data_IF_307778786254
#
_entry.id   IF_307778786254
#
_cell.length_a   1.000
_cell.length_b   1.000
_cell.length_c   1.000
_cell.angle_alpha   90.00
_cell.angle_beta   90.00
_cell.angle_gamma   90.00
#
_symmetry.space_group_name_H-M   'P 1'
#
loop_
_entity.id
_entity.type
_entity.pdbx_description
1 polymer ?
#
# COMPACT_ATOMS: atom_id res chain seq x y z
N UNK A 1 19.66 7.03 -30.40
CA UNK A 1 20.33 7.16 -28.94
C UNK A 1 19.21 7.54 -27.70
N UNK A 2 18.09 8.75 -27.69
CA UNK A 2 16.81 9.23 -27.22
C UNK A 2 15.69 8.08 -26.92
N UNK A 3 15.59 7.30 -27.97
CA UNK A 3 14.65 5.94 -27.54
C UNK A 3 14.81 4.74 -27.26
N UNK A 4 16.21 4.51 -26.96
CA UNK A 4 16.91 2.98 -26.44
C UNK A 4 16.74 4.09 -25.03
N UNK A 5 17.13 4.93 -24.45
CA UNK A 5 17.35 5.45 -23.37
C UNK A 5 16.00 5.83 -22.57
N UNK A 6 14.86 5.85 -23.55
CA UNK A 6 13.47 5.60 -22.68
C UNK A 6 13.24 4.50 -22.39
N UNK A 7 13.10 3.43 -24.00
CA UNK A 7 13.33 2.24 -23.66
C UNK A 7 14.06 1.17 -22.17
N UNK A 8 14.84 1.93 -22.48
CA UNK A 8 15.96 1.16 -20.94
C UNK A 8 15.24 1.71 -19.41
N UNK A 9 14.82 3.14 -20.00
CA UNK A 9 13.65 2.98 -17.87
C UNK A 9 12.79 2.51 -17.99
N UNK A 10 11.83 2.65 -18.93
CA UNK A 10 10.69 1.52 -19.27
C UNK A 10 10.57 0.44 -18.46
N UNK A 11 11.85 -0.58 -19.49
CA UNK A 11 11.98 -1.69 -19.06
C UNK A 11 12.45 -2.13 -17.25
N UNK A 12 13.51 -1.53 -17.32
CA UNK A 12 13.66 -1.08 -15.49
C UNK A 12 12.73 -1.67 -14.78
N UNK A 13 11.68 -1.00 -14.89
CA UNK A 13 9.98 -1.25 -13.65
C UNK A 13 9.71 -2.54 -14.00
N UNK A 14 10.00 -2.98 -14.63
CA UNK A 14 8.86 -4.47 -14.87
C UNK A 14 9.94 -4.99 -13.99
N UNK A 15 11.17 -5.08 -13.78
CA UNK A 15 11.50 -6.31 -12.52
C UNK A 15 11.83 -5.55 -11.38
N UNK A 16 10.90 -4.36 -11.05
CA UNK A 16 11.05 -4.26 -9.82
C UNK A 16 9.67 -4.78 -8.65
N UNK A 17 9.20 -5.76 -8.93
CA UNK A 17 7.68 -5.96 -8.65
C UNK A 17 8.54 -6.74 -7.40
N UNK A 18 7.96 -6.99 -5.97
CA UNK A 18 8.11 -6.88 -4.91
C UNK A 18 7.41 -8.39 -4.93
N UNK A 19 7.30 -9.67 -4.27
CA UNK A 19 6.06 -10.45 -3.43
C UNK A 19 5.18 -9.54 -2.94
N UNK A 20 5.62 -8.36 -2.64
CA UNK A 20 4.76 -7.45 -1.52
C UNK A 20 3.34 -6.44 -2.63
N UNK A 21 3.23 -6.90 -3.36
CA UNK A 21 1.84 -6.33 -4.51
C UNK A 21 0.70 -6.11 -3.72
N UNK A 22 0.21 -5.08 -3.97
CA UNK A 22 -1.49 -4.89 -3.90
C UNK A 22 -2.39 -5.88 -3.91
N UNK A 23 -3.12 -6.31 -2.96
CA UNK A 23 -3.95 -7.31 -3.19
C UNK A 23 -3.51 -9.08 -2.75
N UNK A 24 -1.99 -8.98 -2.66
CA UNK A 24 -0.91 -10.49 -2.37
C UNK A 24 -1.74 -10.35 -1.07
N UNK A 25 -0.99 -11.73 -0.37
CA UNK A 25 -1.13 -11.81 1.10
C UNK A 25 -0.01 -11.45 1.93
N UNK A 26 0.94 -10.69 1.36
CA UNK A 26 2.45 -10.68 1.48
C UNK A 26 2.76 -9.00 1.99
N UNK A 27 3.12 -8.77 3.27
CA UNK A 27 2.92 -7.80 3.74
C UNK A 27 4.69 -7.04 3.37
N UNK A 28 4.56 -5.50 3.28
CA UNK A 28 5.86 -5.06 3.12
C UNK A 28 7.07 -4.95 4.02
N UNK A 29 7.82 -5.54 3.68
CA UNK A 29 9.41 -5.69 4.19
C UNK A 29 9.50 -4.69 5.38
N UNK A 30 9.90 -5.30 6.97
CA UNK A 30 10.38 -4.59 7.71
C UNK A 30 11.17 -3.26 7.34
N UNK A 31 10.58 -2.28 7.85
CA UNK A 31 11.37 -0.95 8.43
C UNK A 31 11.09 -0.23 6.60
N UNK A 32 10.28 -1.07 5.87
CA UNK A 32 10.22 -0.08 4.57
C UNK A 32 9.07 0.65 4.18
N UNK A 33 9.23 1.72 3.82
CA UNK A 33 8.04 2.89 3.58
C UNK A 33 8.18 3.04 2.19
N UNK A 34 6.71 2.99 1.78
CA UNK A 34 6.45 3.23 0.71
C UNK A 34 5.33 4.40 0.27
N UNK A 35 5.49 5.64 -0.32
CA UNK A 35 5.17 6.49 -0.96
C UNK A 35 4.64 6.80 -2.28
N UNK A 36 3.36 7.12 -2.28
CA UNK A 36 2.83 7.53 -3.99
C UNK A 36 2.13 8.90 -3.71
N UNK A 37 1.82 9.48 -4.92
CA UNK A 37 1.35 10.80 -4.86
C UNK A 37 -0.45 10.59 -4.80
N UNK A 38 -1.27 9.10 -5.60
CA UNK A 38 -2.30 8.88 -5.78
C UNK A 38 -2.50 7.33 -4.99
N UNK A 39 -1.25 7.23 -3.93
CA UNK A 39 -1.19 5.71 -3.23
C UNK A 39 -1.26 5.74 -1.96
N UNK A 40 -1.81 4.89 -1.53
CA UNK A 40 -2.19 5.12 0.31
C UNK A 40 -0.05 5.04 1.06
N UNK A 41 0.21 5.76 1.62
CA UNK A 41 1.54 5.50 2.61
C UNK A 41 1.61 4.25 2.78
N UNK A 42 2.13 3.29 2.36
CA UNK A 42 2.40 1.83 3.46
C UNK A 42 3.66 1.90 4.53
N UNK A 43 3.53 1.42 5.25
CA UNK A 43 4.99 0.91 6.29
C UNK A 43 4.92 -0.51 6.70
N UNK A 44 6.00 -0.71 6.36
CA UNK A 44 6.19 -2.14 7.18
C UNK A 44 6.67 -2.53 8.56
N UNK A 45 5.82 -2.50 9.27
CA UNK A 45 5.75 -2.44 10.50
C UNK A 45 6.57 -3.74 11.37
N UNK A 46 6.23 -4.85 10.76
CA UNK A 46 7.21 -6.02 10.74
C UNK A 46 6.62 -6.77 9.60
N UNK A 47 8.07 -7.73 9.40
CA UNK A 47 7.76 -9.16 8.49
C UNK A 47 6.16 -9.57 8.33
N UNK A 48 5.57 -9.20 9.45
CA UNK A 48 4.04 -10.28 9.53
C UNK A 48 2.97 -8.80 9.25
N UNK A 49 3.08 -7.00 9.13
CA UNK A 49 2.32 -6.40 9.84
C UNK A 49 3.15 -5.13 8.51
N UNK A 50 1.71 -4.81 8.45
CA UNK A 50 1.98 -3.39 7.48
C UNK A 50 0.99 -2.12 7.80
N UNK A 51 0.98 -1.25 8.07
CA UNK A 51 0.14 -0.40 8.10
C UNK A 51 -0.03 0.96 7.17
N UNK A 52 -1.13 0.91 6.58
CA UNK A 52 -1.27 2.17 5.51
C UNK A 52 -2.18 2.79 6.17
N UNK A 53 -2.14 4.14 5.13
CA UNK A 53 -3.06 5.46 5.05
C UNK A 53 -3.02 6.20 4.07
N UNK A 54 -4.12 7.00 3.89
CA UNK A 54 -4.11 7.74 2.63
C UNK A 54 -3.81 9.42 3.12
N UNK A 55 -2.52 9.66 2.51
CA UNK A 55 -2.22 11.19 3.03
C UNK A 55 -2.85 12.14 2.29
N UNK A 56 -3.32 12.01 1.27
CA UNK A 56 -4.12 13.03 0.05
C UNK A 56 -5.66 13.45 0.93
N UNK A 57 -6.11 11.58 0.85
CA UNK A 57 -7.72 11.99 1.77
C UNK A 57 -7.75 11.91 2.70
N UNK A 58 -6.90 12.24 3.95
CA UNK A 58 -6.68 12.25 5.43
C UNK A 58 -7.21 13.42 5.72
N UNK A 59 -7.83 14.54 4.58
CA UNK A 59 -8.13 16.14 5.45
C UNK A 59 -9.83 15.74 4.70
N UNK A 60 -10.16 14.30 3.81
CA UNK A 60 -11.79 14.45 3.84
C UNK A 60 -12.21 13.32 5.01
N UNK A 61 -11.56 12.35 4.65
CA UNK A 61 -11.28 10.99 5.51
C UNK A 61 -10.26 10.00 5.63
N UNK A 62 -9.74 10.68 6.94
CA UNK A 62 -8.63 9.84 7.76
C UNK A 62 -9.14 8.49 7.88
N UNK A 63 -8.15 7.88 7.55
CA UNK A 63 -8.07 6.45 7.42
C UNK A 63 -6.78 5.81 7.59
N UNK A 64 -7.02 4.43 8.39
CA UNK A 64 -5.72 3.63 9.00
C UNK A 64 -6.33 2.26 8.78
N UNK A 65 -5.15 1.11 7.79
CA UNK A 65 -5.78 0.03 7.67
C UNK A 65 -4.29 -0.62 8.35
N UNK A 66 -4.84 -1.93 8.33
CA UNK A 66 -3.63 -2.87 9.44
C UNK A 66 -3.82 -4.20 8.66
N UNK A 67 -2.98 -4.36 7.89
CA UNK A 67 -2.84 -5.49 7.16
C UNK A 67 -1.78 -7.01 8.33
N UNK A 68 -2.60 -7.67 8.52
CA UNK A 68 -1.74 -8.71 9.11
C UNK A 68 -1.22 -9.82 8.42
N UNK A 69 -0.06 -10.31 8.17
CA UNK A 69 -0.23 -11.72 7.87
C UNK A 69 0.01 -12.51 8.58
N UNK A 70 -0.71 -14.03 8.26
CA UNK A 70 -0.61 -15.05 9.33
C UNK A 70 0.63 -16.09 8.81
N UNK A 71 1.15 -17.02 9.59
CA UNK A 71 1.91 -18.13 9.84
C UNK A 71 1.34 -18.66 8.37
N UNK A 72 2.48 -19.02 7.32
CA UNK A 72 1.78 -19.60 6.28
C UNK A 72 1.94 -21.03 6.66
N UNK A 73 0.53 -21.91 5.99
CA UNK A 73 0.41 -23.43 6.65
C UNK A 73 0.66 -24.05 4.96
N UNK A 74 1.91 -24.31 4.68
CA UNK A 74 1.98 -25.03 3.41
C UNK A 74 2.02 -24.13 2.42
N UNK A 75 1.57 -24.59 1.31
CA UNK A 75 1.71 -23.36 0.18
C UNK A 75 0.49 -22.53 0.04
N UNK A 76 -0.21 -22.53 1.29
CA UNK A 76 -1.12 -21.37 1.56
C UNK A 76 -0.46 -20.02 2.65
N UNK A 77 -0.65 -18.56 1.86
CA UNK A 77 -0.26 -17.72 2.65
C UNK A 77 -1.75 -16.86 3.12
N UNK A 78 -1.97 -16.60 3.85
CA UNK A 78 -3.59 -15.77 4.47
C UNK A 78 -3.12 -14.37 5.27
N UNK A 79 -3.75 -13.84 4.64
CA UNK A 79 -3.66 -12.21 5.42
C UNK A 79 -5.33 -11.66 5.59
N UNK A 80 -5.02 -10.61 7.18
CA UNK A 80 -6.33 -9.79 7.40
C UNK A 80 -5.73 -8.94 7.30
N UNK A 81 -6.82 -7.72 6.71
CA UNK A 81 -6.68 -6.30 6.35
C UNK A 81 -8.22 -5.95 6.98
N UNK A 82 -7.68 -4.99 8.12
CA UNK A 82 -8.98 -4.14 9.24
C UNK A 82 -8.65 -2.75 9.03
N UNK A 83 -9.94 -2.33 8.21
CA UNK A 83 -9.46 -0.70 7.79
C UNK A 83 -10.69 0.13 9.09
N UNK A 84 -10.22 1.35 9.55
CA UNK A 84 -11.04 2.06 10.06
C UNK A 84 -10.70 3.32 8.99
N UNK A 85 -12.21 3.85 9.31
CA UNK A 85 -12.12 5.33 8.27
C UNK A 85 -12.92 6.09 9.37
N UNK A 86 -12.77 7.64 9.53
CA UNK A 86 -13.45 8.47 10.15
C UNK A 86 -13.99 9.56 8.98
N UNK A 87 -15.55 9.67 8.49
CA UNK A 87 -15.59 10.67 7.73
C UNK A 87 -15.65 11.91 8.06
N UNK A 88 -14.83 13.20 7.74
CA UNK A 88 -15.38 14.19 8.35
C UNK A 88 -15.91 15.08 8.24
N UNK A 89 -16.63 16.19 9.15
CA UNK A 89 -17.75 16.92 8.62
C UNK A 89 -17.53 17.87 7.37
N UNK A 90 -16.21 18.08 6.69
CA UNK A 90 -16.28 18.36 4.90
C UNK A 90 -16.34 17.63 4.24
N UNK A 91 -16.02 16.26 4.42
CA UNK A 91 -16.76 14.88 3.66
C UNK A 91 -18.30 15.37 3.53
N UNK A 92 -19.47 15.65 4.88
CA UNK A 92 -20.06 15.69 4.86
C UNK A 92 -21.03 16.19 4.51
N UNK A 93 -20.12 17.82 3.99
CA UNK A 93 -20.38 18.96 3.12
C UNK A 93 -20.75 19.15 1.65
N UNK A 94 -19.26 17.95 0.96
CA UNK A 94 -19.58 17.51 -0.08
C UNK A 94 -20.30 16.69 -0.79
N UNK A 95 -21.52 16.33 0.27
CA UNK A 95 -22.37 14.59 0.05
C UNK A 95 -23.84 15.72 -0.02
N UNK A 96 -23.69 16.71 0.47
CA UNK A 96 -25.48 17.71 0.50
C UNK A 96 -25.44 18.30 -1.02
#
# INVERSE_FOLDING_TARGET
MKKIIILTILFSQVFAQGEWLSGTAYTLPQGRWEYGLFQPVRWGQSENREISFFKLSSLLMPNVTVKQRWPQKGEWTISTVHSFYYPTPLLKKLQS
#
